data_IF_309482819420
#
_entry.id   IF_309482819420
#
_cell.length_a   1.000
_cell.length_b   1.000
_cell.length_c   1.000
_cell.angle_alpha   90.00
_cell.angle_beta   90.00
_cell.angle_gamma   90.00
#
_symmetry.space_group_name_H-M   'P 1'
#
loop_
_entity.id
_entity.type
_entity.pdbx_description
1 polymer ?
#
# COMPACT_ATOMS: atom_id res chain seq x y z
N UNK A 1 -8.05 -5.06 13.52
CA UNK A 1 -7.21 -5.53 13.29
C UNK A 1 -6.20 -4.94 11.91
N UNK A 2 -5.31 -4.25 11.86
CA UNK A 2 -4.78 -3.58 10.65
C UNK A 2 -3.75 -5.08 10.56
N UNK A 3 -3.95 -5.52 9.00
CA UNK A 3 -2.92 -6.40 8.48
C UNK A 3 -2.07 -5.46 7.34
N UNK A 4 -1.08 -4.57 7.89
CA UNK A 4 -0.51 -3.72 7.30
C UNK A 4 0.97 -3.66 7.42
N UNK A 5 1.63 -4.90 7.17
CA UNK A 5 3.21 -4.92 7.34
C UNK A 5 3.43 -4.31 5.91
N UNK A 6 4.10 -3.34 5.62
CA UNK A 6 4.91 -2.93 4.82
C UNK A 6 6.57 -3.16 4.49
N UNK A 7 7.22 -4.61 5.12
CA UNK A 7 8.28 -4.94 5.22
C UNK A 7 8.91 -6.31 4.56
N UNK A 8 9.36 -6.62 4.15
CA UNK A 8 9.97 -7.90 2.87
C UNK A 8 10.05 -9.32 3.12
N UNK A 9 9.51 -9.17 4.74
CA UNK A 9 8.67 -10.55 5.33
C UNK A 9 7.23 -10.78 5.53
N UNK A 10 6.62 -10.11 5.66
CA UNK A 10 5.39 -10.10 6.37
C UNK A 10 4.96 -11.11 7.30
N UNK A 11 6.01 -11.53 8.00
CA UNK A 11 6.14 -12.52 8.77
C UNK A 11 5.17 -12.35 10.24
N UNK A 12 4.67 -10.96 10.44
CA UNK A 12 3.50 -10.88 11.74
C UNK A 12 2.54 -11.09 11.03
N UNK A 13 1.97 -10.35 9.88
CA UNK A 13 0.72 -10.90 9.44
C UNK A 13 0.48 -12.39 8.86
N UNK A 14 1.74 -12.94 8.74
CA UNK A 14 1.38 -14.16 8.24
C UNK A 14 1.03 -15.41 10.00
N UNK A 15 1.78 -14.87 10.87
CA UNK A 15 1.79 -15.70 12.29
C UNK A 15 0.25 -15.12 13.21
N UNK A 16 -0.32 -13.73 12.44
CA UNK A 16 -1.38 -13.13 13.04
C UNK A 16 -2.45 -14.41 12.16
N UNK A 17 -2.54 -14.36 11.03
CA UNK A 17 -3.31 -15.40 10.27
C UNK A 17 -3.38 -16.90 10.71
N UNK A 18 -2.08 -17.43 11.15
CA UNK A 18 -2.12 -18.88 11.37
C UNK A 18 -2.63 -18.73 13.36
N UNK A 19 -2.45 -17.86 13.19
CA UNK A 19 -3.35 -17.58 15.28
C UNK A 19 -4.97 -17.64 15.24
N UNK A 20 -5.22 -17.14 13.94
CA UNK A 20 -6.36 -17.15 13.94
C UNK A 20 -6.93 -18.07 13.44
N UNK A 21 -6.56 -19.14 12.23
CA UNK A 21 -6.43 -20.50 12.51
C UNK A 21 -6.81 -21.70 13.11
N UNK A 22 -5.47 -20.77 14.34
CA UNK A 22 -5.46 -22.00 15.21
C UNK A 22 -6.45 -22.31 16.18
N UNK A 23 -7.25 -20.67 16.59
CA UNK A 23 -8.19 -20.70 17.15
C UNK A 23 -9.61 -20.65 16.68
N UNK A 24 -9.83 -21.57 15.22
CA UNK A 24 -10.98 -21.97 14.52
C UNK A 24 -12.04 -19.96 14.19
N UNK A 25 -11.23 -19.21 14.56
CA UNK A 25 -11.67 -17.60 14.02
C UNK A 25 -11.51 -17.30 12.34
N UNK A 26 -10.94 -17.48 12.16
CA UNK A 26 -10.97 -18.02 10.14
C UNK A 26 -11.43 -19.22 10.09
N UNK A 27 -12.47 -19.35 9.12
CA UNK A 27 -13.07 -20.67 7.95
C UNK A 27 -11.63 -21.45 7.33
N UNK A 28 -11.72 -22.72 7.14
CA UNK A 28 -10.43 -23.22 6.41
C UNK A 28 -10.55 -22.99 5.19
N UNK A 29 -12.06 -22.62 4.51
CA UNK A 29 -12.38 -22.25 3.36
C UNK A 29 -11.26 -20.80 3.02
N UNK A 30 -11.50 -19.79 4.01
CA UNK A 30 -11.10 -18.82 3.84
C UNK A 30 -9.75 -18.63 3.14
N UNK A 31 -8.92 -18.25 2.14
CA UNK A 31 -7.76 -17.64 1.70
C UNK A 31 -7.61 -16.48 1.57
N UNK A 32 -6.38 -16.30 2.14
CA UNK A 32 -6.02 -14.93 2.51
C UNK A 32 -4.42 -14.85 1.52
N UNK A 33 -4.74 -13.90 0.44
CA UNK A 33 -3.38 -13.98 -0.40
C UNK A 33 -2.69 -12.68 -0.11
N UNK A 34 -1.18 -12.70 0.44
CA UNK A 34 -0.53 -11.37 0.49
C UNK A 34 -0.17 -11.46 -1.30
N UNK A 35 -0.46 -9.69 -1.62
CA UNK A 35 -0.17 -9.01 -3.18
C UNK A 35 1.01 -8.07 -1.85
N UNK A 36 1.81 -7.84 -2.55
CA UNK A 36 2.99 -6.93 -2.95
C UNK A 36 2.00 -5.52 -3.15
N UNK A 37 2.70 -4.67 -2.58
CA UNK A 37 2.21 -3.10 -2.41
C UNK A 37 2.52 -2.19 -3.98
N UNK A 38 3.62 -2.66 -5.13
CA UNK A 38 3.49 -2.43 -6.06
C UNK A 38 1.99 -3.00 -7.19
N UNK A 39 1.73 -4.02 -6.59
CA UNK A 39 0.61 -5.01 -7.17
C UNK A 39 -0.80 -4.45 -7.07
N UNK A 40 -0.82 -3.65 -6.29
CA UNK A 40 -2.47 -3.45 -5.66
C UNK A 40 -2.36 -1.50 -5.47
N UNK A 41 -2.36 -0.94 -6.99
CA UNK A 41 -2.54 0.23 -7.03
C UNK A 41 -3.06 1.24 -6.01
N UNK A 42 -4.25 0.86 -5.48
CA UNK A 42 -5.13 1.20 -4.83
C UNK A 42 -4.82 1.94 -3.58
N UNK A 43 -3.86 0.65 -2.90
CA UNK A 43 -3.25 1.10 -1.85
C UNK A 43 -2.11 2.11 -1.57
N UNK A 44 -1.29 2.31 -2.90
CA UNK A 44 0.01 3.50 -2.83
C UNK A 44 -0.24 4.20 -3.47
N UNK A 45 -1.00 4.03 -4.69
CA UNK A 45 -0.80 5.49 -5.65
C UNK A 45 -1.28 6.52 -4.78
N UNK A 46 -2.08 6.83 -4.12
CA UNK A 46 -2.30 7.99 -2.92
C UNK A 46 -1.33 8.56 -2.37
N UNK A 47 -0.62 7.78 -1.79
CA UNK A 47 0.89 8.08 -0.73
C UNK A 47 1.88 8.38 -1.82
N UNK A 48 1.95 7.92 -2.98
CA UNK A 48 3.09 8.46 -4.03
C UNK A 48 2.47 9.42 -4.63
N UNK A 49 1.14 10.16 -4.89
CA UNK A 49 1.02 11.25 -5.44
C UNK A 49 1.23 12.32 -4.38
N UNK A 50 0.76 12.23 -3.22
CA UNK A 50 0.95 13.07 -2.15
C UNK A 50 2.08 13.48 -2.15
N UNK A 51 3.14 12.17 -1.56
CA UNK A 51 4.89 12.56 -1.90
C UNK A 51 5.01 13.15 -3.25
N UNK A 52 4.91 13.00 -4.26
CA UNK A 52 5.03 13.81 -5.38
C UNK A 52 5.03 15.29 -5.50
N UNK A 53 3.65 15.55 -5.29
CA UNK A 53 3.36 17.09 -4.87
C UNK A 53 3.45 17.45 -3.19
N UNK A 54 3.90 17.02 -2.70
CA UNK A 54 4.85 17.44 -1.27
C UNK A 54 6.17 17.98 -2.12
N UNK A 55 6.69 17.33 -2.66
CA UNK A 55 8.55 17.64 -3.05
C UNK A 55 8.11 18.79 -4.08
N UNK A 56 7.41 18.66 -4.72
CA UNK A 56 7.04 19.53 -6.13
C UNK A 56 6.65 20.82 -5.15
N UNK A 57 6.21 21.05 -4.38
CA UNK A 57 5.66 21.77 -3.65
C UNK A 57 7.24 22.87 -3.02
N UNK A 58 8.04 21.86 -2.29
CA UNK A 58 9.27 22.20 -1.77
C UNK A 58 10.79 22.17 -2.87
N UNK A 59 10.32 22.45 -3.91
CA UNK A 59 11.14 23.00 -4.94
C UNK A 59 11.44 21.66 -5.43
N UNK A 60 11.17 20.77 -5.51
CA UNK A 60 12.03 19.06 -6.15
C UNK A 60 10.62 19.03 -7.22
N UNK A 61 10.72 19.27 -8.42
CA UNK A 61 9.50 18.54 -8.77
C UNK A 61 9.82 17.28 -9.58
N UNK A 62 10.81 17.03 -9.44
CA UNK A 62 11.65 15.37 -10.25
C UNK A 62 9.75 14.55 -10.42
N UNK A 63 9.86 13.70 -9.22
CA UNK A 63 8.52 12.95 -9.08
C UNK A 63 7.11 13.38 -10.13
N UNK A 64 6.87 14.68 -9.65
CA UNK A 64 5.69 14.72 -10.13
C UNK A 64 5.84 15.31 -11.72
N UNK A 65 7.04 15.41 -12.66
CA UNK A 65 7.45 15.38 -13.79
C UNK A 65 7.22 14.19 -14.57
N UNK A 66 7.76 13.26 -13.42
CA UNK A 66 7.71 11.58 -14.06
C UNK A 66 6.73 11.08 -14.14
N UNK A 67 5.41 11.55 -13.63
CA UNK A 67 4.13 11.09 -13.95
C UNK A 67 3.78 12.14 -15.04
N UNK A 68 4.25 12.99 -15.57
CA UNK A 68 3.97 13.59 -17.17
C UNK A 68 2.11 14.10 -16.67
N UNK A 69 1.84 13.59 -18.36
CA UNK A 69 0.22 13.90 -18.58
C UNK A 69 -0.82 12.60 -17.47
N UNK A 70 -0.41 11.44 -16.94
CA UNK A 70 -0.87 10.72 -16.37
C UNK A 70 -1.78 11.56 -14.72
N UNK A 71 -1.15 12.64 -14.70
CA UNK A 71 -2.07 13.14 -13.74
C UNK A 71 -2.46 14.96 -13.79
N UNK A 72 -3.48 15.04 -13.75
CA UNK A 72 -3.74 16.51 -13.12
C UNK A 72 -3.76 17.38 -12.25
N UNK A 73 -3.22 17.88 -11.35
CA UNK A 73 -2.88 18.76 -10.19
C UNK A 73 -4.18 20.08 -10.25
N UNK A 74 -5.49 19.65 -9.60
CA UNK A 74 -6.60 20.78 -9.62
C UNK A 74 -6.14 21.09 -8.29
N UNK A 75 -6.25 22.53 -8.19
CA UNK A 75 -6.10 23.54 -6.78
C UNK A 75 -7.53 24.27 -6.47
N UNK A 76 -7.80 23.85 -5.31
CA UNK A 76 -9.17 24.21 -4.72
C UNK A 76 -8.89 25.25 -3.92
#
# INVERSE_FOLDING_TARGET
>A
MKLESRGPSDKLDRALVDALRSKRQLESSTRIEHVPGPAEPLLWIADTLCGAVTQHRRGNPSHLRALGSQVHLAEI
#
